data_IF_680755185326
#
_entry.id   IF_680755185326
#
_cell.length_a   1.000
_cell.length_b   1.000
_cell.length_c   1.000
_cell.angle_alpha   90.00
_cell.angle_beta   90.00
_cell.angle_gamma   90.00
#
_symmetry.space_group_name_H-M   'P 1'
#
loop_
_entity.id
_entity.type
_entity.pdbx_description
1 polymer ?
#
# COMPACT_ATOMS: atom_id res chain seq x y z
N UNK A 1 4.95 17.18 48.26
CA UNK A 1 3.91 16.81 47.87
C UNK A 1 3.47 17.78 46.09
N UNK A 2 4.77 18.22 45.50
CA UNK A 2 4.85 18.74 44.43
C UNK A 2 5.31 18.13 42.64
N UNK A 3 6.20 16.70 43.38
CA UNK A 3 6.55 15.76 42.50
C UNK A 3 4.80 14.46 42.62
N UNK A 4 4.13 14.21 43.24
CA UNK A 4 3.10 13.36 43.41
C UNK A 4 2.07 14.02 41.82
N UNK A 5 1.70 15.43 42.03
CA UNK A 5 1.07 16.10 41.37
C UNK A 5 1.40 16.17 39.99
N UNK A 6 2.78 15.55 39.82
CA UNK A 6 3.22 15.74 38.62
C UNK A 6 3.07 14.08 37.63
N UNK A 7 3.19 12.86 38.50
CA UNK A 7 2.78 11.53 38.13
C UNK A 7 1.72 11.68 37.84
N UNK A 8 0.79 12.36 38.53
CA UNK A 8 -1.04 11.86 38.13
C UNK A 8 -1.40 12.47 36.67
N UNK A 9 -0.63 13.76 36.69
CA UNK A 9 -0.67 14.65 35.16
C UNK A 9 -0.58 13.73 34.12
N UNK A 10 0.52 13.04 34.37
CA UNK A 10 1.18 12.33 33.08
C UNK A 10 0.78 10.65 32.68
N UNK A 11 -0.38 10.35 34.08
CA UNK A 11 -0.96 9.47 33.97
C UNK A 11 -2.29 9.59 32.90
N UNK A 12 -2.91 11.04 33.07
CA UNK A 12 -4.03 11.26 32.34
C UNK A 12 -3.80 11.76 31.28
N UNK A 13 -2.30 12.01 30.76
CA UNK A 13 -2.40 12.75 29.36
C UNK A 13 -1.79 11.16 28.49
N UNK A 14 -1.62 10.35 28.76
CA UNK A 14 -1.61 9.27 28.03
C UNK A 14 -2.60 8.43 27.67
N UNK A 15 -4.06 9.07 28.28
CA UNK A 15 -5.10 7.88 27.47
C UNK A 15 -5.73 8.95 26.37
N UNK A 16 -5.43 10.13 25.65
CA UNK A 16 -6.06 10.60 24.90
C UNK A 16 -4.85 10.43 23.40
N UNK A 17 -4.09 9.83 22.99
CA UNK A 17 -3.66 9.05 21.91
C UNK A 17 -3.08 7.95 21.61
N UNK A 18 -4.50 7.41 22.15
CA UNK A 18 -4.90 5.70 21.60
C UNK A 18 -6.16 5.49 21.20
N UNK A 19 -6.53 7.04 20.29
CA UNK A 19 -7.68 7.08 19.46
C UNK A 19 -7.58 6.63 18.15
N UNK A 20 -6.23 6.61 17.63
CA UNK A 20 -6.40 6.37 16.60
C UNK A 20 -5.21 4.65 16.07
N UNK A 21 -5.93 3.73 16.70
CA UNK A 21 -5.45 2.64 16.37
C UNK A 21 -6.57 1.64 15.92
N UNK A 22 -7.64 2.18 15.58
CA UNK A 22 -8.89 1.41 15.30
C UNK A 22 -9.08 1.51 14.00
N UNK A 23 -8.83 2.74 12.80
CA UNK A 23 -9.23 2.64 11.94
C UNK A 23 -8.25 2.46 10.65
N UNK A 24 -7.84 1.50 10.58
CA UNK A 24 -7.07 0.57 9.47
C UNK A 24 -7.48 -0.83 9.48
N UNK A 25 -8.66 -1.09 9.09
CA UNK A 25 -9.22 -1.95 8.03
C UNK A 25 -9.77 -1.22 7.19
N UNK A 26 -8.81 -0.45 6.46
CA UNK A 26 -9.09 0.08 5.24
C UNK A 26 -8.85 -1.36 4.22
N UNK A 27 -10.32 -1.81 3.58
CA UNK A 27 -10.78 -2.46 3.06
C UNK A 27 -8.96 -4.18 2.70
N UNK A 28 -9.28 -5.14 2.74
CA UNK A 28 -8.56 -5.88 2.38
C UNK A 28 -8.84 -6.01 0.49
N UNK A 29 -8.48 -4.77 -0.01
CA UNK A 29 -7.89 -5.18 -1.31
C UNK A 29 -7.14 -5.75 -1.69
N UNK A 30 -7.08 -6.56 -2.28
CA UNK A 30 -6.32 -7.79 -2.86
C UNK A 30 -4.67 -6.98 -3.14
N UNK A 31 -3.53 -7.31 -2.76
CA UNK A 31 -2.12 -6.98 -2.98
C UNK A 31 -1.75 -6.45 -3.89
N UNK A 32 -1.20 -5.57 -4.47
CA UNK A 32 -1.07 -5.27 -5.98
C UNK A 32 -0.21 -6.31 -6.57
N UNK A 33 -0.44 -7.29 -7.96
CA UNK A 33 0.52 -8.10 -8.52
C UNK A 33 0.46 -8.11 -9.68
N UNK A 34 1.47 -8.69 -10.43
CA UNK A 34 1.37 -8.62 -11.98
C UNK A 34 1.47 -9.68 -12.04
N UNK A 35 0.68 -9.61 -13.85
CA UNK A 35 0.54 -10.98 -14.54
C UNK A 35 1.66 -11.33 -14.51
N UNK A 36 1.84 -12.55 -15.26
CA UNK A 36 2.64 -14.02 -15.10
C UNK A 36 3.59 -13.22 -16.53
N UNK A 37 2.45 -13.04 -17.41
CA UNK A 37 3.57 -12.25 -19.06
C UNK A 37 4.75 -11.27 -18.42
N UNK A 38 3.54 -10.24 -17.50
CA UNK A 38 4.86 -9.09 -16.96
C UNK A 38 5.93 -9.32 -16.32
N UNK A 39 5.88 -10.71 -15.48
CA UNK A 39 6.82 -10.81 -14.66
C UNK A 39 8.01 -11.64 -15.41
N UNK A 40 7.45 -12.28 -16.54
CA UNK A 40 8.20 -12.89 -17.64
C UNK A 40 9.12 -11.97 -18.33
N UNK A 41 8.22 -10.82 -18.67
CA UNK A 41 8.85 -10.00 -19.45
C UNK A 41 9.96 -9.09 -18.80
N UNK A 42 9.50 -8.57 -17.57
CA UNK A 42 10.29 -8.06 -16.76
C UNK A 42 11.94 -9.09 -16.74
N UNK A 43 11.66 -9.96 -16.54
CA UNK A 43 13.14 -10.68 -16.11
C UNK A 43 13.94 -11.32 -17.33
N UNK A 44 13.72 -10.61 -18.44
CA UNK A 44 14.25 -10.17 -19.62
C UNK A 44 14.95 -8.84 -19.77
N UNK A 45 14.55 -7.95 -18.81
CA UNK A 45 14.56 -6.73 -18.55
C UNK A 45 13.49 -5.20 -19.27
N UNK A 46 12.75 -6.12 -19.72
CA UNK A 46 11.69 -5.61 -20.58
C UNK A 46 10.36 -5.16 -19.99
N UNK A 47 8.94 -4.55 -20.41
CA UNK A 47 7.92 -4.05 -20.11
C UNK A 47 7.34 -5.25 -21.28
N UNK A 48 6.43 -5.51 -20.53
CA UNK A 48 5.46 -6.89 -21.75
C UNK A 48 4.61 -5.46 -22.52
N UNK A 49 4.81 -5.71 -23.89
CA UNK A 49 4.33 -5.25 -25.02
C UNK A 49 3.08 -5.38 -25.76
N UNK A 50 2.46 -5.92 -24.92
CA UNK A 50 1.30 -6.16 -25.27
C UNK A 50 0.22 -4.92 -25.30
N UNK A 51 -0.51 -4.35 -26.08
CA UNK A 51 -1.40 -3.42 -25.94
C UNK A 51 -2.18 -2.79 -24.73
N UNK A 52 -3.25 -4.25 -24.38
CA UNK A 52 -3.69 -4.27 -22.84
C UNK A 52 -2.73 -3.79 -21.72
N UNK A 53 -1.77 -4.16 -21.71
CA UNK A 53 -0.63 -3.78 -20.85
C UNK A 53 -0.04 -2.46 -21.14
N UNK A 54 0.39 -1.81 -22.19
CA UNK A 54 0.72 -0.56 -22.39
C UNK A 54 -0.14 0.55 -22.04
N UNK A 55 -1.47 -0.09 -22.60
CA UNK A 55 -2.42 0.93 -22.03
C UNK A 55 -3.06 1.08 -20.32
N UNK A 56 -2.57 -0.21 -19.92
CA UNK A 56 -3.09 -0.20 -18.27
C UNK A 56 -1.35 0.54 -17.65
N UNK A 57 -0.73 0.09 -18.35
CA UNK A 57 0.61 1.10 -17.82
C UNK A 57 0.81 2.53 -17.97
N UNK A 58 -0.29 3.14 -18.93
CA UNK A 58 -0.07 4.92 -19.18
C UNK A 58 -1.29 4.89 -17.84
N UNK A 59 -2.06 3.96 -17.53
CA UNK A 59 -3.04 4.75 -16.02
C UNK A 59 -2.42 4.02 -15.22
N UNK A 60 -0.91 4.15 -14.74
CA UNK A 60 -0.27 3.30 -13.64
C UNK A 60 -0.90 2.27 -12.52
N UNK A 61 -1.61 1.78 -13.83
CA UNK A 61 -2.11 0.09 -13.18
C UNK A 61 -1.49 -1.10 -13.82
N UNK A 62 -2.04 -2.52 -12.99
CA UNK A 62 -1.43 -3.70 -13.30
C UNK A 62 -2.49 -4.35 -14.58
N UNK A 63 -2.00 -5.06 -15.77
CA UNK A 63 -3.38 -5.29 -16.40
C UNK A 63 -3.75 -5.96 -15.97
N UNK A 64 -5.50 -5.75 -15.80
CA UNK A 64 -6.41 -6.80 -15.02
C UNK A 64 -6.54 -8.21 -16.25
N UNK A 65 -6.79 -7.47 -17.57
CA UNK A 65 -7.11 -8.36 -18.43
C UNK A 65 -6.04 -9.24 -18.55
N UNK A 66 -4.70 -9.81 -18.21
CA UNK A 66 -3.75 -10.64 -17.92
C UNK A 66 -3.86 -11.00 -16.84
N UNK A 67 -4.98 -10.78 -15.40
CA UNK A 67 -4.64 -11.42 -14.35
C UNK A 67 -3.40 -10.74 -13.36
N UNK A 68 -3.34 -9.43 -13.53
CA UNK A 68 -2.59 -8.73 -12.89
C UNK A 68 -4.08 -7.90 -12.06
N UNK A 69 -3.40 -7.28 -10.93
CA UNK A 69 -4.03 -6.01 -10.41
C UNK A 69 -3.64 -4.91 -9.79
N UNK A 70 -4.15 -3.96 -8.84
CA UNK A 70 -3.29 -2.71 -8.17
C UNK A 70 -2.30 -1.51 -9.02
N UNK A 71 -1.84 -0.86 -8.67
CA UNK A 71 -0.96 0.22 -9.13
C UNK A 71 0.58 -0.25 -9.95
N UNK A 72 1.10 -0.05 -10.95
CA UNK A 72 2.32 -0.77 -11.17
C UNK A 72 3.37 0.56 -10.38
N UNK A 73 4.07 -0.09 -8.88
CA UNK A 73 4.68 -0.01 -7.66
C UNK A 73 5.96 1.20 -8.86
N UNK A 74 5.71 2.81 -9.10
CA UNK A 74 6.35 2.85 -9.46
C UNK A 74 7.70 3.25 -8.62
N UNK A 75 8.81 2.36 -9.08
CA UNK A 75 10.19 2.70 -7.94
C UNK A 75 10.63 3.82 -7.91
N UNK A 76 10.61 4.48 -7.49
CA UNK A 76 11.07 5.93 -6.65
C UNK A 76 12.62 5.71 -6.93
#
# INVERSE_FOLDING_TARGET
MKLSKILFVIAAMVGATVAFAAEVKKDAAAEPHKAKCCVKSEKDGKACGHECCVAAAKDGKNCEKCGGSGAVEAKK
#
